data_IF_393427500889
#
_entry.id   IF_393427500889
#
_cell.length_a   1.000
_cell.length_b   1.000
_cell.length_c   1.000
_cell.angle_alpha   90.00
_cell.angle_beta   90.00
_cell.angle_gamma   90.00
#
_symmetry.space_group_name_H-M   'P 1'
#
loop_
_entity.id
_entity.type
_entity.pdbx_description
1 polymer ?
#
# COMPACT_ATOMS: atom_id res chain seq x y z
N UNK A 1 -35.02 4.43 22.11
CA UNK A 1 -34.65 4.33 20.86
C UNK A 1 -34.32 5.84 20.67
N UNK A 2 -34.67 6.91 20.64
CA UNK A 2 -34.84 7.81 20.07
C UNK A 2 -32.81 8.72 20.51
N UNK A 3 -32.35 8.05 21.18
CA UNK A 3 -30.94 8.71 21.98
C UNK A 3 -30.16 7.96 21.09
N UNK A 4 -30.04 6.67 20.76
CA UNK A 4 -29.32 5.63 19.97
C UNK A 4 -29.31 6.26 18.38
N UNK A 5 -30.42 6.84 17.78
CA UNK A 5 -30.76 7.22 16.74
C UNK A 5 -29.76 8.73 17.16
N UNK A 6 -29.76 9.58 17.62
CA UNK A 6 -29.19 10.79 17.63
C UNK A 6 -27.55 10.18 18.39
N UNK A 7 -26.99 9.69 18.70
CA UNK A 7 -25.58 9.05 18.82
C UNK A 7 -24.91 8.84 17.50
N UNK A 8 -25.32 7.74 16.53
CA UNK A 8 -25.23 7.27 15.58
C UNK A 8 -25.13 8.68 14.32
N UNK A 9 -26.16 8.95 14.54
CA UNK A 9 -25.93 10.60 13.74
C UNK A 9 -24.81 11.22 13.84
N UNK A 10 -24.32 11.53 15.13
CA UNK A 10 -23.60 12.83 16.01
C UNK A 10 -22.11 11.48 15.29
N UNK A 11 -22.27 10.52 15.53
CA UNK A 11 -20.80 9.91 14.59
C UNK A 11 -20.59 9.47 13.28
N UNK A 12 -21.63 9.41 12.60
CA UNK A 12 -21.33 9.91 11.12
C UNK A 12 -21.07 11.21 10.79
N UNK A 13 -21.27 12.39 11.46
CA UNK A 13 -21.22 13.97 11.47
C UNK A 13 -19.65 13.81 11.58
N UNK A 14 -18.94 13.44 12.90
CA UNK A 14 -17.78 13.63 13.29
C UNK A 14 -17.07 13.10 12.32
N UNK A 15 -17.53 11.59 11.48
CA UNK A 15 -16.59 10.66 10.95
C UNK A 15 -16.18 11.57 9.35
N UNK A 16 -17.79 12.52 8.83
CA UNK A 16 -17.47 13.21 7.95
C UNK A 16 -16.59 14.61 7.97
N UNK A 17 -16.60 15.17 8.97
CA UNK A 17 -15.85 16.12 9.46
C UNK A 17 -14.44 15.79 9.39
N UNK A 18 -14.06 14.57 10.02
CA UNK A 18 -12.45 13.62 10.27
C UNK A 18 -12.14 13.63 8.39
N UNK A 19 -12.54 13.39 8.03
CA UNK A 19 -12.01 13.19 6.66
C UNK A 19 -11.66 14.35 5.73
N UNK A 20 -12.78 15.53 5.77
CA UNK A 20 -12.44 17.14 5.46
C UNK A 20 -11.27 17.41 5.98
N UNK A 21 -11.35 16.79 7.19
CA UNK A 21 -10.18 17.75 7.66
C UNK A 21 -8.32 16.89 7.40
N UNK A 22 -8.14 15.73 7.27
CA UNK A 22 -7.77 14.33 6.52
C UNK A 22 -7.13 15.59 5.04
N UNK A 23 -8.19 15.63 4.11
CA UNK A 23 -7.99 15.91 2.67
C UNK A 23 -7.26 17.20 2.82
N UNK A 24 -8.11 18.17 4.05
CA UNK A 24 -7.57 19.48 3.76
C UNK A 24 -5.84 19.25 4.50
N UNK A 25 -5.64 18.60 5.41
CA UNK A 25 -4.61 18.68 5.84
C UNK A 25 -3.67 18.44 4.76
N UNK A 26 -3.50 16.94 4.06
CA UNK A 26 -2.56 16.70 2.85
C UNK A 26 -2.42 17.35 1.97
N UNK A 27 -3.38 18.66 1.81
CA UNK A 27 -3.34 19.68 0.71
C UNK A 27 -2.39 20.89 1.45
N UNK A 28 -2.41 20.94 2.34
CA UNK A 28 -1.59 21.82 3.50
C UNK A 28 0.22 21.61 3.50
N UNK A 29 0.22 20.22 2.90
CA UNK A 29 1.74 19.53 2.68
C UNK A 29 1.90 19.64 1.05
N UNK A 30 1.57 20.02 0.72
CA UNK A 30 1.71 19.58 -0.74
C UNK A 30 3.02 20.51 -1.17
N UNK A 31 3.68 21.30 -1.05
CA UNK A 31 4.82 22.04 -1.11
C UNK A 31 5.97 21.27 -0.70
N UNK A 32 6.05 21.28 0.68
CA UNK A 32 7.06 20.08 1.20
C UNK A 32 6.92 18.94 0.78
N UNK A 33 5.80 18.04 0.36
CA UNK A 33 5.60 17.17 -0.47
C UNK A 33 6.30 17.09 -1.91
N UNK A 34 6.15 17.72 -2.85
CA UNK A 34 6.48 18.05 -3.87
C UNK A 34 8.24 18.00 -3.71
N UNK A 35 8.73 18.74 -2.74
CA UNK A 35 9.79 18.90 -2.54
C UNK A 35 10.72 17.30 -2.36
N UNK A 36 10.25 16.51 -1.27
CA UNK A 36 10.50 15.80 -0.68
C UNK A 36 10.38 14.28 -1.80
N UNK A 37 9.37 14.69 -3.11
CA UNK A 37 9.29 13.61 -4.08
C UNK A 37 10.32 14.11 -4.85
N UNK A 38 10.82 15.11 -5.14
CA UNK A 38 11.92 15.76 -6.37
C UNK A 38 13.18 14.92 -5.75
N UNK A 39 13.50 14.96 -4.50
CA UNK A 39 14.63 14.94 -3.56
C UNK A 39 14.70 13.21 -3.96
N UNK A 40 13.82 12.53 -3.16
CA UNK A 40 13.64 11.30 -3.74
C UNK A 40 14.10 10.61 -5.09
N UNK A 41 13.55 11.41 -5.77
CA UNK A 41 13.69 10.94 -7.33
C UNK A 41 15.29 11.02 -7.57
N UNK A 42 15.32 12.35 -7.51
CA UNK A 42 16.87 12.26 -7.60
C UNK A 42 17.46 11.71 -7.15
N UNK A 43 17.66 10.84 -5.62
CA UNK A 43 18.22 10.18 -4.83
C UNK A 43 18.05 8.61 -5.57
N UNK A 44 17.07 8.44 -6.42
CA UNK A 44 16.84 7.09 -7.45
C UNK A 44 17.52 7.18 -8.15
N UNK A 45 17.62 8.33 -9.24
CA UNK A 45 18.21 8.37 -10.45
C UNK A 45 19.88 8.34 -10.46
N UNK A 46 20.35 9.24 -9.42
CA UNK A 46 21.76 9.39 -9.28
C UNK A 46 22.48 8.37 -8.14
N UNK A 47 21.44 7.69 -8.02
CA UNK A 47 21.85 6.39 -7.52
C UNK A 47 22.90 4.97 -8.04
N UNK A 48 24.08 5.02 -7.24
CA UNK A 48 25.07 3.98 -8.31
C UNK A 48 24.74 2.64 -8.38
N UNK A 49 23.48 2.18 -7.61
CA UNK A 49 22.87 0.45 -8.04
C UNK A 49 22.27 0.77 -8.59
N UNK A 50 21.79 -0.29 -9.04
CA UNK A 50 20.96 -0.46 -10.88
C UNK A 50 19.78 -0.27 -10.02
N UNK A 51 18.75 0.59 -10.03
CA UNK A 51 17.37 0.75 -9.48
C UNK A 51 16.44 1.24 -10.50
N UNK A 52 15.50 0.45 -10.79
CA UNK A 52 14.25 0.84 -11.68
C UNK A 52 13.30 1.26 -10.90
N UNK A 53 12.96 2.43 -11.58
CA UNK A 53 12.04 2.91 -11.25
C UNK A 53 10.50 3.75 -12.07
N UNK A 54 9.40 3.87 -12.13
CA UNK A 54 7.90 4.26 -13.01
C UNK A 54 7.02 4.63 -12.48
N UNK A 55 6.20 5.53 -13.16
CA UNK A 55 4.83 5.53 -13.30
C UNK A 55 3.84 4.78 -12.89
N UNK A 56 3.00 4.01 -12.14
CA UNK A 56 1.85 3.33 -12.63
C UNK A 56 0.89 4.11 -12.41
N UNK A 57 -0.26 3.93 -12.69
CA UNK A 57 -1.79 4.44 -12.89
C UNK A 57 -2.56 3.01 -11.92
N UNK A 58 -3.31 3.59 -11.33
CA UNK A 58 -4.29 2.42 -10.95
C UNK A 58 -5.57 2.43 -11.32
N UNK A 59 -5.81 1.49 -12.09
CA UNK A 59 -7.33 0.82 -13.23
C UNK A 59 -8.73 1.01 -12.04
N UNK A 60 -8.33 1.66 -10.89
CA UNK A 60 -9.35 1.34 -9.99
C UNK A 60 -9.16 2.01 -8.48
N UNK A 61 -10.20 1.70 -7.53
CA UNK A 61 -9.67 2.20 -6.30
C UNK A 61 -8.67 0.83 -5.36
N UNK A 62 -7.81 1.23 -4.73
CA UNK A 62 -6.84 0.48 -4.06
C UNK A 62 -7.09 0.73 -2.38
N UNK A 63 -6.62 0.34 -2.20
CA UNK A 63 -6.86 -0.01 -0.15
C UNK A 63 -5.67 -0.70 0.90
N UNK A 64 -4.82 -0.49 0.90
CA UNK A 64 -4.01 -0.73 1.71
C UNK A 64 -3.82 -0.69 3.31
N UNK A 65 -3.64 -1.11 4.18
CA UNK A 65 -3.63 -1.26 5.68
C UNK A 65 -4.67 -2.18 6.31
N UNK A 66 -5.94 -2.37 5.34
CA UNK A 66 -7.11 -2.95 5.63
C UNK A 66 -7.25 -4.48 7.36
N UNK A 67 -5.68 -4.45 7.46
CA UNK A 67 -5.56 -6.20 8.41
C UNK A 67 -4.39 -4.98 9.26
N UNK A 68 -4.88 -3.90 9.69
CA UNK A 68 -4.11 -3.29 10.64
C UNK A 68 -5.53 -3.17 12.04
N UNK A 69 -5.16 -3.37 13.17
CA UNK A 69 -6.13 -2.61 13.82
C UNK A 69 -6.00 -1.00 13.91
N UNK A 70 -7.36 -0.43 13.67
CA UNK A 70 -7.46 1.14 14.00
C UNK A 70 -8.51 1.32 14.41
N UNK A 71 -8.55 2.43 15.21
CA UNK A 71 -9.58 2.60 16.12
C UNK A 71 -10.94 3.50 15.10
N UNK A 72 -10.52 3.67 13.95
CA UNK A 72 -12.24 3.94 13.21
C UNK A 72 -12.15 2.62 12.04
N UNK A 73 -12.35 1.48 12.72
CA UNK A 73 -12.45 0.15 12.20
C UNK A 73 -11.40 -0.11 10.85
N UNK A 74 -10.96 0.97 9.91
CA UNK A 74 -10.83 0.95 8.98
C UNK A 74 -9.50 1.90 8.86
N UNK A 75 -8.25 0.80 8.27
CA UNK A 75 -6.99 1.94 8.40
C UNK A 75 -6.60 1.97 6.54
N UNK A 76 -5.85 3.11 6.56
CA UNK A 76 -4.92 3.39 5.40
C UNK A 76 -3.66 3.76 5.80
N UNK A 77 -2.95 3.02 4.98
CA UNK A 77 -1.50 2.95 4.99
C UNK A 77 -1.00 4.54 4.64
N UNK A 78 -0.27 5.58 5.38
CA UNK A 78 -0.37 6.92 4.96
C UNK A 78 1.21 6.48 5.27
N UNK A 79 2.05 7.78 4.41
CA UNK A 79 3.51 8.24 5.39
C UNK A 79 3.68 8.89 5.93
N UNK A 80 4.29 8.27 6.86
CA UNK A 80 3.91 8.95 8.35
C UNK A 80 4.31 10.54 8.30
N UNK A 81 5.40 10.85 7.63
CA UNK A 81 5.87 12.53 7.81
C UNK A 81 4.76 13.48 6.91
N UNK A 82 4.63 13.06 5.89
CA UNK A 82 3.37 13.81 5.01
C UNK A 82 1.77 13.12 5.25
N UNK A 83 1.32 12.61 5.51
CA UNK A 83 0.01 11.68 5.81
C UNK A 83 -0.29 11.70 4.21
N UNK A 84 0.71 11.45 3.55
CA UNK A 84 -0.06 11.42 1.81
C UNK A 84 0.32 9.28 1.71
N UNK A 85 -1.08 9.18 0.78
CA UNK A 85 -1.23 7.55 0.42
C UNK A 85 0.11 6.81 0.06
N UNK A 86 0.73 5.96 0.79
CA UNK A 86 1.49 4.31 0.34
C UNK A 86 1.45 3.89 0.20
N UNK A 87 2.17 3.18 -0.89
CA UNK A 87 2.10 0.83 -1.06
C UNK A 87 3.84 1.29 -0.36
N UNK A 88 3.17 -0.31 0.93
CA UNK A 88 4.51 -0.02 1.36
C UNK A 88 5.52 -0.94 -0.05
N UNK A 89 6.52 -0.86 0.24
CA UNK A 89 7.64 -1.91 -0.07
C UNK A 89 7.17 -3.47 -0.20
N UNK A 90 7.50 -3.83 1.20
CA UNK A 90 6.41 -5.18 1.70
C UNK A 90 5.47 -5.39 1.02
N UNK A 91 4.72 -4.56 0.85
CA UNK A 91 3.42 -4.94 0.12
C UNK A 91 3.48 -5.10 -1.61
N UNK A 92 4.47 -3.96 -2.49
CA UNK A 92 4.89 -4.88 -3.57
C UNK A 92 5.51 -5.66 -3.36
N UNK A 93 6.46 -6.27 -2.79
CA UNK A 93 7.51 -7.57 -2.66
C UNK A 93 6.51 -8.41 -3.00
N UNK A 94 5.21 -8.40 -1.89
CA UNK A 94 4.52 -9.79 -1.46
C UNK A 94 3.81 -9.89 -2.85
N UNK A 95 2.99 -8.70 -4.23
CA UNK A 95 2.17 -8.59 -4.91
C UNK A 95 3.61 -9.45 -5.96
N UNK A 96 4.75 -8.85 -5.99
CA UNK A 96 5.36 -9.40 -7.03
C UNK A 96 5.91 -10.96 -7.42
N UNK A 97 6.05 -11.51 -5.43
CA UNK A 97 6.65 -12.82 -5.12
C UNK A 97 5.41 -13.80 -5.67
N UNK A 98 4.11 -13.30 -5.20
CA UNK A 98 2.74 -13.95 -5.91
C UNK A 98 2.20 -13.95 -7.00
N UNK A 99 2.95 -13.25 -7.79
CA UNK A 99 2.84 -12.88 -9.68
C UNK A 99 3.62 -13.75 -10.04
N UNK A 100 4.79 -13.66 -9.75
CA UNK A 100 6.18 -15.14 -10.01
C UNK A 100 5.80 -16.43 -9.88
N UNK A 101 5.14 -16.50 -8.93
CA UNK A 101 4.35 -17.53 -8.44
C UNK A 101 3.50 -18.36 -9.12
N UNK A 102 2.78 -17.98 -9.59
CA UNK A 102 1.18 -17.53 -10.23
C UNK A 102 1.43 -17.37 -11.63
N UNK A 103 2.24 -17.22 -12.52
CA UNK A 103 2.71 -16.63 -13.69
C UNK A 103 3.42 -17.86 -14.04
N UNK A 104 4.76 -17.91 -13.40
CA UNK A 104 5.97 -18.11 -14.05
C UNK A 104 6.23 -19.52 -13.24
N UNK A 105 5.92 -19.59 -12.26
CA UNK A 105 5.86 -20.97 -11.11
C UNK A 105 5.29 -22.24 -12.58
N UNK A 106 4.21 -22.56 -12.97
CA UNK A 106 3.52 -23.78 -13.49
C UNK A 106 4.62 -23.71 -14.53
N UNK A 107 5.50 -22.70 -15.03
CA UNK A 107 6.40 -23.67 -16.26
C UNK A 107 7.46 -23.23 -15.85
N UNK A 108 7.90 -23.15 -14.21
CA UNK A 108 9.36 -23.34 -13.79
C UNK A 108 9.10 -23.42 -12.10
N UNK A 109 9.21 -24.51 -11.44
CA UNK A 109 9.01 -24.67 -9.95
C UNK A 109 9.65 -23.67 -9.12
N UNK A 110 11.20 -23.03 -9.50
CA UNK A 110 12.15 -22.54 -8.77
C UNK A 110 11.55 -21.02 -8.81
N UNK A 111 10.44 -20.71 -9.35
CA UNK A 111 9.77 -19.23 -8.92
C UNK A 111 8.41 -19.77 -7.87
N UNK A 112 8.45 -20.64 -7.61
CA UNK A 112 6.97 -20.76 -6.50
C UNK A 112 7.14 -20.47 -4.88
N UNK A 113 6.83 -19.74 -4.73
CA UNK A 113 6.68 -19.04 -3.26
C UNK A 113 7.16 -20.29 -2.33
N UNK A 114 5.99 -21.73 -2.81
CA UNK A 114 5.80 -22.58 -1.65
C UNK A 114 5.97 -23.94 -2.73
N UNK A 115 7.11 -24.59 -2.82
CA UNK A 115 7.10 -26.07 -3.49
C UNK A 115 7.11 -27.35 -2.32
N UNK A 116 5.80 -27.80 -2.93
CA UNK A 116 5.69 -29.26 -1.78
C UNK A 116 4.31 -28.93 -1.08
N UNK A 117 4.23 -30.11 -0.51
CA UNK A 117 2.90 -30.29 0.77
C UNK A 117 3.36 -29.97 2.39
N UNK A 118 2.32 -29.07 2.71
CA UNK A 118 2.75 -29.48 4.89
C UNK A 118 3.92 -28.99 5.02
N UNK A 119 5.07 -29.49 6.16
CA UNK A 119 5.70 -28.92 6.85
C UNK A 119 7.01 -28.79 5.86
N UNK A 120 6.65 -29.31 4.49
CA UNK A 120 8.34 -29.33 3.86
C UNK A 120 7.81 -27.69 2.54
N UNK A 121 7.01 -27.13 2.76
CA UNK A 121 7.22 -26.00 2.12
C UNK A 121 8.37 -25.58 1.77
N UNK A 122 9.14 -25.29 1.05
CA UNK A 122 10.39 -24.30 0.48
C UNK A 122 9.77 -23.50 -0.54
N UNK A 123 10.51 -22.29 -0.24
CA UNK A 123 10.27 -21.64 -1.84
C UNK A 123 11.22 -22.39 -2.63
N UNK A 124 11.13 -22.22 -3.87
CA UNK A 124 12.19 -22.58 -4.96
C UNK A 124 13.44 -21.66 -4.97
N UNK A 125 14.19 -21.87 -5.88
CA UNK A 125 15.45 -21.83 -5.86
C UNK A 125 15.96 -19.85 -6.07
N UNK A 126 14.47 -19.74 -7.29
CA UNK A 126 14.34 -18.03 -7.93
C UNK A 126 14.36 -17.70 -7.00
N UNK A 127 13.13 -18.18 -6.35
CA UNK A 127 11.97 -17.27 -5.18
C UNK A 127 12.46 -16.70 -4.27
N UNK A 128 13.70 -17.56 -3.69
CA UNK A 128 14.56 -17.57 -2.89
C UNK A 128 15.90 -16.29 -3.10
N UNK A 129 16.07 -16.39 -4.19
CA UNK A 129 17.04 -14.93 -4.84
C UNK A 129 16.42 -13.92 -4.94
N UNK A 130 15.70 -14.28 -5.68
CA UNK A 130 14.64 -12.62 -6.06
C UNK A 130 14.12 -11.92 -4.25
N UNK A 131 13.47 -13.35 -3.57
CA UNK A 131 12.50 -12.34 -2.45
C UNK A 131 13.59 -12.59 -1.16
N UNK A 132 13.85 -13.48 -1.18
CA UNK A 132 14.52 -14.14 -0.02
C UNK A 132 13.67 -15.44 0.65
N UNK A 133 13.84 -15.64 1.38
CA UNK A 133 13.12 -16.76 2.58
C UNK A 133 13.42 -16.74 4.00
N UNK A 134 13.06 -17.30 5.15
CA UNK A 134 13.62 -17.70 6.27
C UNK A 134 14.88 -17.57 6.59
N UNK A 135 15.45 -18.26 5.65
CA UNK A 135 17.30 -18.04 6.30
C UNK A 135 17.90 -16.90 5.58
N UNK A 136 17.42 -16.11 4.80
CA UNK A 136 17.98 -15.20 4.08
C UNK A 136 16.98 -13.83 3.22
N UNK A 137 17.90 -12.81 3.26
CA UNK A 137 17.68 -11.86 2.49
C UNK A 137 17.60 -11.56 1.10
N UNK A 138 16.21 -11.94 -0.13
CA UNK A 138 16.21 -11.39 -1.45
C UNK A 138 17.23 -10.12 -1.84
N UNK A 139 17.92 -10.54 -3.32
CA UNK A 139 18.54 -9.78 -3.80
C UNK A 139 17.94 -8.53 -4.68
N UNK A 140 16.66 -8.71 -4.19
CA UNK A 140 16.00 -7.27 -4.84
C UNK A 140 14.99 -6.49 -3.56
N UNK A 141 15.65 -5.13 -3.68
CA UNK A 141 15.01 -4.45 -2.34
C UNK A 141 13.76 -3.42 -3.38
N UNK A 142 12.80 -4.02 -2.64
CA UNK A 142 11.50 -2.92 -2.78
C UNK A 142 11.56 -1.93 -1.88
N UNK A 143 11.67 -0.59 -2.60
CA UNK A 143 10.94 0.72 -2.07
C UNK A 143 9.63 0.81 -1.96
N UNK A 144 9.21 1.76 -1.22
CA UNK A 144 7.62 2.06 -0.97
C UNK A 144 7.09 3.08 -2.08
N UNK A 145 6.17 2.46 -2.51
CA UNK A 145 6.01 2.85 -3.69
C UNK A 145 5.00 5.00 -3.46
N UNK A 146 5.38 5.73 -3.85
CA UNK A 146 4.96 7.32 -3.26
C UNK A 146 3.51 7.66 -4.24
N UNK A 147 3.04 8.08 -4.15
CA UNK A 147 1.58 9.05 -4.95
C UNK A 147 2.42 10.34 -5.70
N UNK A 148 1.73 10.22 -7.00
CA UNK A 148 2.37 11.40 -7.47
C UNK A 148 2.28 13.22 -6.93
N UNK A 149 2.95 14.00 -6.77
CA UNK A 149 2.47 15.06 -6.74
C UNK A 149 0.73 15.79 -7.42
N UNK A 150 0.84 15.00 -8.46
CA UNK A 150 0.04 15.37 -9.42
C UNK A 150 -1.44 14.90 -8.71
N UNK A 151 -0.99 13.90 -8.56
CA UNK A 151 -2.50 13.55 -7.73
C UNK A 151 -2.86 13.53 -6.24
N UNK A 152 -2.19 14.28 -5.56
CA UNK A 152 -2.04 14.79 -4.17
C UNK A 152 -2.92 16.18 -4.21
N UNK A 153 -2.54 16.96 -5.46
CA UNK A 153 -3.15 18.19 -5.88
C UNK A 153 -4.12 18.34 -6.34
N UNK A 154 -5.03 17.16 -6.92
CA UNK A 154 -6.38 16.82 -6.93
C UNK A 154 -7.23 16.89 -5.72
N UNK A 155 -9.02 17.15 -6.27
CA UNK A 155 -9.48 17.70 -5.07
C UNK A 155 -9.64 16.39 -3.70
N UNK A 156 -9.43 15.27 -4.19
CA UNK A 156 -9.43 14.46 -2.52
C UNK A 156 -8.15 14.31 -2.27
N UNK A 157 -7.04 14.84 -2.65
CA UNK A 157 -5.66 14.56 -2.22
C UNK A 157 -5.38 13.32 -2.81
N UNK A 158 -5.86 11.92 -3.49
CA UNK A 158 -5.92 10.92 -4.58
C UNK A 158 -6.51 10.18 -3.08
N UNK A 159 -6.93 10.70 -1.84
CA UNK A 159 -8.05 9.59 -1.32
C UNK A 159 -9.60 9.83 -2.13
N UNK A 160 -10.23 8.23 -1.61
CA UNK A 160 -12.09 8.19 -2.05
C UNK A 160 -12.41 7.87 -1.08
N UNK A 161 -13.36 8.57 -0.72
CA UNK A 161 -14.24 7.61 0.45
C UNK A 161 -14.94 6.77 0.11
N UNK A 162 -15.40 5.73 1.14
CA UNK A 162 -16.24 4.62 0.54
C UNK A 162 -16.81 3.79 1.58
N UNK A 163 -17.73 2.72 1.26
CA UNK A 163 -18.12 1.92 2.31
C UNK A 163 -17.91 0.99 2.16
N UNK A 164 -17.59 0.24 3.67
CA UNK A 164 -17.20 -0.99 3.96
C UNK A 164 -18.65 -1.52 4.22
N UNK A 165 -19.15 -2.49 3.08
CA UNK A 165 -20.49 -3.04 3.93
C UNK A 165 -20.02 -4.44 4.86
N UNK A 166 -20.60 -4.65 5.52
CA UNK A 166 -20.12 -5.87 6.46
C UNK A 166 -20.45 -7.05 5.82
N UNK A 167 -19.85 -7.98 4.96
CA UNK A 167 -20.48 -9.34 5.01
C UNK A 167 -20.75 -10.34 5.72
N UNK A 168 -22.74 -10.18 6.35
CA UNK A 168 -22.42 -10.91 7.09
C UNK A 168 -22.54 -12.01 6.18
N UNK A 169 -22.34 -13.53 6.76
CA UNK A 169 -22.26 -14.95 6.24
C UNK A 169 -23.78 -15.63 7.05
N UNK A 170 -24.92 -15.29 6.60
CA UNK A 170 -26.10 -16.03 6.85
C UNK A 170 -25.45 -17.71 6.99
#
# INVERSE_FOLDING_TARGET
DDANVREKDLHAIERKKLFKNVCTASRQMDTLYKQAFARRKKCIETSKTRTLHGVFETEGRMVIGLGGENVLETGLTLEHTYGTPIIPGSALKGLASHYCSQVWGPQNPDFLIHNGKGAAKQAGEFAKILFGDADGAGFITFYDGWITPQSVAQQTSGLMKDVMTPHHRE
#
